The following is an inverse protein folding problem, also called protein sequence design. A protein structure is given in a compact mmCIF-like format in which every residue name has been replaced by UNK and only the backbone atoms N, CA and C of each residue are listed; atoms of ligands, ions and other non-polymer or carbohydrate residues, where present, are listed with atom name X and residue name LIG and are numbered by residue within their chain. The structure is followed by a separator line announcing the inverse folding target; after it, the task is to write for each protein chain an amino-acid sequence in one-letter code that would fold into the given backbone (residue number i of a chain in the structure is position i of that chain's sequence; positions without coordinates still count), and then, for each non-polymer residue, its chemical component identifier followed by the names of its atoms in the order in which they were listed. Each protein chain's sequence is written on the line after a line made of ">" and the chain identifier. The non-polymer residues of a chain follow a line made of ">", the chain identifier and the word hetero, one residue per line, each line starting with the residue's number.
data_IF_478563534025
#
_entry.id   IF_478563534025
#
_cell.length_a   1.000
_cell.length_b   1.000
_cell.length_c   1.000
_cell.angle_alpha   90.00
_cell.angle_beta   90.00
_cell.angle_gamma   90.00
#
_symmetry.space_group_name_H-M   'P 1'
#
loop_
_entity.id
_entity.type
_entity.pdbx_description
1 polymer ?
#
# COMPACT_ATOMS: atom_id res chain seq x y z
N UNK A 1 -4.36 -9.38 -11.72
CA UNK A 1 -3.62 -10.73 -11.08
C UNK A 1 -3.13 -10.06 -9.75
N UNK A 2 -4.09 -10.68 -8.90
CA UNK A 2 -4.13 -10.74 -7.63
C UNK A 2 -2.40 -10.85 -6.46
N UNK A 3 -2.18 -10.14 -5.85
CA UNK A 3 -0.64 -10.25 -5.21
C UNK A 3 -0.93 -11.94 -4.44
N UNK A 4 0.19 -12.71 -4.66
CA UNK A 4 -0.19 -13.37 -3.82
C UNK A 4 0.72 -13.17 -2.68
N UNK A 5 -0.05 -13.06 -1.58
CA UNK A 5 0.56 -12.43 -0.13
C UNK A 5 1.18 -13.43 0.39
N UNK A 6 1.82 -14.79 0.16
CA UNK A 6 2.63 -15.56 1.03
C UNK A 6 4.32 -15.67 1.10
N UNK A 7 5.00 -14.59 -0.12
CA UNK A 7 6.04 -14.99 -0.25
C UNK A 7 6.50 -13.40 -0.54
N UNK A 8 6.34 -12.55 -1.16
CA UNK A 8 6.36 -11.28 -1.47
C UNK A 8 6.79 -10.24 -0.12
N UNK A 9 5.14 -10.77 0.91
CA UNK A 9 5.50 -9.80 2.35
C UNK A 9 6.57 -10.13 2.51
N UNK A 10 7.36 -11.10 3.11
CA UNK A 10 8.22 -11.71 3.92
C UNK A 10 9.57 -11.76 3.26
N UNK A 11 9.79 -11.07 2.02
CA UNK A 11 11.19 -11.03 1.88
C UNK A 11 11.58 -9.35 1.13
N UNK A 12 10.66 -8.19 1.28
CA UNK A 12 10.82 -7.08 0.78
C UNK A 12 9.87 -6.40 0.76
N UNK A 13 9.64 -5.24 1.41
CA UNK A 13 8.74 -4.11 1.32
C UNK A 13 7.87 -3.72 0.19
N UNK A 14 6.56 -4.28 0.20
CA UNK A 14 5.13 -4.26 -0.72
C UNK A 14 4.70 -2.78 -0.96
N UNK A 15 4.06 -1.91 -1.98
CA UNK A 15 3.98 -0.70 -2.35
C UNK A 15 2.23 -1.30 -3.07
N UNK A 16 1.38 -0.56 -2.86
CA UNK A 16 0.30 -0.67 -3.29
C UNK A 16 -0.37 0.03 -3.52
N UNK A 17 -0.96 0.61 -4.83
CA UNK A 17 -1.39 1.75 -5.51
C UNK A 17 -2.84 0.94 -5.61
N UNK A 18 -3.38 2.12 -4.55
CA UNK A 18 -5.34 2.16 -4.85
C UNK A 18 -5.79 3.10 -5.78
N UNK A 19 -5.66 3.02 -6.82
CA UNK A 19 -6.20 4.25 -7.55
C UNK A 19 -7.67 4.86 -7.56
N UNK A 20 -8.96 3.75 -6.96
CA UNK A 20 -10.07 3.87 -6.84
C UNK A 20 -10.68 4.69 -5.70
N UNK A 21 -9.30 4.42 -4.51
CA UNK A 21 -9.93 5.25 -3.25
C UNK A 21 -9.00 6.03 -3.31
N UNK A 22 -7.78 6.90 -4.24
CA UNK A 22 -6.83 7.63 -4.24
C UNK A 22 -6.22 7.23 -3.30
N UNK A 23 -5.67 6.17 -2.98
CA UNK A 23 -4.95 5.64 -2.04
C UNK A 23 -3.75 5.00 -2.12
N UNK A 24 -2.48 4.93 -1.39
CA UNK A 24 -1.24 3.94 -1.29
C UNK A 24 -1.29 3.28 -0.44
N UNK A 25 -0.94 2.22 0.05
CA UNK A 25 -0.41 1.54 1.02
C UNK A 25 1.17 0.89 0.90
N UNK A 26 1.73 0.76 1.51
CA UNK A 26 3.56 0.59 2.12
C UNK A 26 2.92 -0.50 3.23
N UNK A 27 3.34 -1.80 2.77
CA UNK A 27 3.91 -3.37 4.19
C UNK A 27 5.23 -3.12 4.26
N UNK A 28 5.65 -2.70 5.51
CA UNK A 28 7.25 -2.74 5.82
C UNK A 28 6.82 -4.31 6.76
N UNK A 29 7.58 -4.95 6.07
CA UNK A 29 7.85 -6.04 6.39
C UNK A 29 8.58 -6.72 7.68
N UNK A 30 9.44 -5.23 8.11
CA UNK A 30 10.32 -5.56 9.56
C UNK A 30 9.24 -5.26 10.41
N UNK A 31 8.60 -4.01 10.14
CA UNK A 31 7.61 -3.97 11.21
C UNK A 31 6.27 -4.77 11.69
N UNK A 32 6.38 -5.60 10.48
CA UNK A 32 4.83 -6.20 10.36
C UNK A 32 3.60 -5.18 10.08
N UNK A 33 3.92 -4.22 9.35
CA UNK A 33 2.98 -3.23 9.98
C UNK A 33 2.56 -2.13 8.01
N UNK A 34 0.98 -1.96 8.21
CA UNK A 34 0.61 -1.54 6.85
C UNK A 34 0.50 0.76 6.93
N UNK A 35 1.13 1.23 6.37
CA UNK A 35 1.41 2.25 6.19
C UNK A 35 0.79 2.60 4.98
N UNK A 36 -0.65 3.88 5.22
CA UNK A 36 -1.60 4.09 3.74
C UNK A 36 -1.15 5.92 3.93
N UNK A 37 -1.35 6.11 2.63
CA UNK A 37 -0.43 7.11 2.38
C UNK A 37 -1.85 7.80 0.98
N UNK A 38 -2.50 8.92 1.30
CA UNK A 38 -3.60 9.25 0.15
C UNK A 38 -2.52 9.93 -0.69
N UNK A 39 -3.35 9.90 -2.26
CA UNK A 39 -3.07 11.20 -3.00
C UNK A 39 -2.85 12.45 -2.30
N UNK A 40 -1.61 13.43 -2.89
CA UNK A 40 -2.11 14.90 -2.40
C UNK A 40 -1.43 15.03 -0.67
N UNK A 41 -1.48 14.07 0.16
CA UNK A 41 -1.57 13.93 1.59
C UNK A 41 0.04 13.20 1.81
N UNK A 42 0.11 13.15 3.17
CA UNK A 42 1.31 12.63 3.98
C UNK A 42 1.14 11.54 4.24
N UNK A 43 1.93 10.36 4.01
CA UNK A 43 1.67 9.07 5.25
C UNK A 43 1.11 9.31 6.40
N UNK A 44 0.21 8.60 6.26
CA UNK A 44 -0.25 8.46 8.40
C UNK A 44 0.40 7.81 9.32
N UNK A 45 0.88 8.61 9.98
CA UNK A 45 1.43 8.25 10.67
C UNK A 45 0.95 6.37 11.71
N UNK A 46 -0.09 6.63 11.84
CA UNK A 46 -0.60 5.61 12.53
C UNK A 46 -0.79 4.17 11.15
N UNK A 47 0.02 3.18 11.40
CA UNK A 47 -0.36 1.97 11.03
C UNK A 47 -1.70 1.10 11.02
N UNK A 48 -2.47 0.96 9.81
CA UNK A 48 -3.25 0.13 9.76
C UNK A 48 -3.59 -1.22 10.28
N UNK A 49 -4.26 -2.04 10.96
CA UNK A 49 -3.99 -2.93 11.24
C UNK A 49 -4.36 -4.04 9.83
N UNK A 50 -4.00 -5.57 9.92
CA UNK A 50 -3.98 -5.89 8.39
C UNK A 50 -5.66 -6.56 8.37
N UNK A 51 -6.47 -6.50 8.96
CA UNK A 51 -7.86 -6.70 9.50
C UNK A 51 -8.54 -6.03 8.49
N UNK A 52 -7.91 -4.68 7.83
CA UNK A 52 -8.80 -3.53 7.33
C UNK A 52 -9.26 -4.10 6.25
N UNK A 53 -10.42 -3.35 5.92
CA UNK A 53 -10.94 -4.06 4.70
C UNK A 53 -10.62 -3.22 3.70
N UNK A 54 -9.94 -1.82 3.38
CA UNK A 54 -9.41 -1.18 2.60
C UNK A 54 -8.15 -1.57 1.95
N UNK A 55 -7.62 -2.68 3.02
CA UNK A 55 -6.32 -3.07 2.65
C UNK A 55 -6.28 -4.16 2.31
N UNK A 56 -7.56 -4.69 2.26
CA UNK A 56 -7.85 -5.92 1.64
C UNK A 56 -8.81 -6.12 0.20
N UNK A 57 -9.46 -4.71 0.06
CA UNK A 57 -9.77 -4.54 -1.61
C UNK A 57 -8.42 -3.92 -2.44
N UNK A 58 -7.89 -3.06 -1.54
CA UNK A 58 -6.60 -2.76 -2.20
C UNK A 58 -5.64 -4.01 -2.65
N UNK A 59 -5.65 -5.03 -1.89
CA UNK A 59 -5.02 -6.14 -2.73
C UNK A 59 -5.38 -7.14 -3.29
N UNK A 60 -6.62 -6.83 -3.56
CA UNK A 60 -7.94 -7.66 -4.59
C UNK A 60 -7.82 -6.56 -5.89
N UNK A 61 -8.40 -5.01 -5.86
CA UNK A 61 -7.95 -4.65 -7.14
C UNK A 61 -7.17 -3.69 -7.27
N UNK A 62 -6.55 -3.39 -6.32
CA UNK A 62 -5.48 -2.51 -6.43
C UNK A 62 -3.91 -3.31 -6.93
N UNK A 63 -3.09 -2.65 -7.70
CA UNK A 63 -1.95 -2.49 -7.77
C UNK A 63 -0.42 -2.95 -7.74
N UNK A 64 0.04 -3.89 -7.61
CA UNK A 64 1.76 -3.47 -7.39
C UNK A 64 2.68 -2.14 -7.63
N UNK A 65 3.10 -1.48 -7.03
CA UNK A 65 3.71 -0.67 -7.57
C UNK A 65 4.92 -0.63 -6.88
N UNK A 66 5.90 -0.04 -7.60
CA UNK A 66 7.20 0.26 -6.82
C UNK A 66 8.00 1.47 -6.32
N UNK A 67 8.91 1.29 -4.91
CA UNK A 67 9.04 2.41 -4.22
C UNK A 67 9.15 3.57 -4.70
N UNK A 68 9.62 3.20 -5.83
CA UNK A 68 9.86 5.02 -6.31
C UNK A 68 8.47 5.81 -6.59
N UNK A 69 7.29 4.86 -7.19
CA UNK A 69 6.29 5.20 -7.54
C UNK A 69 5.49 5.87 -6.14
N UNK A 70 5.75 5.17 -5.32
CA UNK A 70 5.34 5.62 -3.57
C UNK A 70 5.97 6.81 -3.73
N UNK A 71 7.07 6.98 -3.46
CA UNK A 71 8.11 7.65 -3.27
C UNK A 71 7.32 9.06 -3.64
N UNK A 72 7.35 9.12 -5.41
CA UNK A 72 7.21 10.19 -6.01
C UNK A 72 5.39 10.72 -5.80
N UNK A 73 4.71 9.42 -5.56
CA UNK A 73 3.25 9.88 -4.95
C UNK A 73 2.29 10.12 -6.44
N UNK A 74 1.19 10.37 -6.04
CA UNK A 74 0.35 10.63 -6.90
C UNK A 74 -0.42 12.17 -6.54
N UNK A 75 0.12 12.93 -7.67
CA UNK A 75 -0.43 14.28 -7.67
C UNK A 75 -1.79 14.02 -7.97
N UNK A 76 -2.71 14.70 -7.40
CA UNK A 76 -4.29 14.88 -8.23
C UNK A 76 -4.11 16.47 -8.87
N UNK A 77 -3.49 16.56 -10.06
CA UNK A 77 -3.99 17.50 -11.16
C UNK A 77 -5.09 18.42 -11.11
#
# INVERSE_FOLDING_TARGET
>A
MAINKGKLFTEKDVYIDYSFEEVMYRWDQEAEKIYVKFYGEREKADPIPHDNRLFNDALLSGQEISKEQYIKGKNIE
#
